data_IF_611525767857
#
_entry.id   IF_611525767857
#
_cell.length_a   1.000
_cell.length_b   1.000
_cell.length_c   1.000
_cell.angle_alpha   90.00
_cell.angle_beta   90.00
_cell.angle_gamma   90.00
#
_symmetry.space_group_name_H-M   'P 1'
#
loop_
_entity.id
_entity.type
_entity.pdbx_description
1 polymer ?
#
# COMPACT_ATOMS: atom_id res chain seq x y z
N UNK A 1 -65.64 25.79 25.18
CA UNK A 1 -64.01 24.62 24.48
C UNK A 1 -63.48 25.97 24.38
N UNK A 2 -62.15 25.40 24.87
CA UNK A 2 -61.10 26.72 24.68
C UNK A 2 -60.61 25.89 23.11
N UNK A 3 -59.77 26.74 21.94
CA UNK A 3 -59.45 26.24 20.62
C UNK A 3 -58.13 25.82 21.17
N UNK A 4 -57.66 24.79 20.18
CA UNK A 4 -56.47 24.40 20.29
C UNK A 4 -56.02 24.41 18.84
N UNK A 5 -55.17 25.69 18.27
CA UNK A 5 -54.67 25.74 17.30
C UNK A 5 -53.46 26.18 17.30
N UNK A 6 -52.09 26.16 17.69
CA UNK A 6 -51.16 26.50 16.84
C UNK A 6 -49.74 25.82 17.43
N UNK A 7 -49.48 25.31 16.93
CA UNK A 7 -47.99 24.39 17.19
C UNK A 7 -47.56 25.02 15.83
N UNK A 8 -46.38 25.85 15.96
CA UNK A 8 -45.79 26.06 14.79
C UNK A 8 -45.11 24.63 13.73
N UNK A 9 -45.11 24.35 13.29
CA UNK A 9 -44.12 23.24 12.22
C UNK A 9 -42.80 23.52 12.67
N UNK A 10 -41.94 22.73 12.85
CA UNK A 10 -40.55 22.63 13.20
C UNK A 10 -39.76 22.96 11.81
N UNK A 11 -38.59 23.87 12.05
CA UNK A 11 -37.95 24.27 10.43
C UNK A 11 -37.19 22.95 9.92
N UNK A 12 -37.81 22.98 8.93
CA UNK A 12 -37.04 21.67 7.44
C UNK A 12 -35.54 22.15 7.71
N UNK A 13 -34.71 21.52 8.36
CA UNK A 13 -33.31 21.45 8.20
C UNK A 13 -32.88 20.65 7.26
N UNK A 14 -33.62 21.04 6.17
CA UNK A 14 -32.72 20.31 4.77
C UNK A 14 -31.98 21.24 3.96
N UNK A 15 -30.52 21.23 4.66
CA UNK A 15 -29.53 21.06 4.15
C UNK A 15 -28.85 20.08 3.81
N UNK A 16 -29.06 19.31 2.39
CA UNK A 16 -28.26 19.23 1.34
C UNK A 16 -26.98 19.70 0.61
N UNK A 17 -26.12 19.37 1.90
CA UNK A 17 -24.59 19.48 1.70
C UNK A 17 -24.21 18.25 0.60
N UNK A 18 -23.91 18.79 -0.12
CA UNK A 18 -23.40 17.85 -1.68
C UNK A 18 -22.02 17.38 -1.36
N UNK A 19 -22.35 16.21 -0.74
CA UNK A 19 -20.90 15.37 -0.43
C UNK A 19 -20.11 14.66 -1.43
N UNK A 20 -19.68 16.04 -2.11
CA UNK A 20 -19.46 15.42 -4.15
C UNK A 20 -17.33 15.45 -3.28
N UNK A 21 -17.07 15.11 -2.06
CA UNK A 21 -15.64 14.98 -2.19
C UNK A 21 -15.34 13.33 -1.19
N UNK A 22 -14.56 12.62 -1.83
CA UNK A 22 -15.03 11.40 -1.68
C UNK A 22 -13.81 11.32 -0.53
N UNK A 23 -14.35 11.06 0.71
CA UNK A 23 -14.57 10.67 2.02
C UNK A 23 -14.57 9.06 1.67
N UNK A 24 -14.04 7.91 1.79
CA UNK A 24 -13.72 6.72 1.92
C UNK A 24 -14.58 6.91 3.39
N UNK A 25 -16.01 6.67 3.32
CA UNK A 25 -16.65 6.53 4.71
C UNK A 25 -16.33 6.14 5.89
N UNK A 26 -16.30 6.96 6.52
CA UNK A 26 -15.82 6.59 7.73
C UNK A 26 -16.89 5.48 8.34
N UNK A 27 -17.29 4.62 8.77
CA UNK A 27 -18.48 3.92 9.09
C UNK A 27 -18.39 4.56 10.40
N UNK A 28 -19.87 4.94 10.71
CA UNK A 28 -20.10 5.03 12.17
C UNK A 28 -19.54 3.98 13.33
N UNK A 29 -19.36 2.95 12.62
CA UNK A 29 -18.53 1.70 13.27
C UNK A 29 -17.54 1.67 13.48
N UNK A 30 -16.15 2.46 12.48
CA UNK A 30 -15.21 2.98 12.71
C UNK A 30 -14.34 3.22 13.91
N UNK A 31 -15.02 4.06 14.24
CA UNK A 31 -14.71 4.29 16.26
C UNK A 31 -14.50 3.40 17.33
N UNK A 32 -15.12 2.16 16.97
CA UNK A 32 -15.36 1.44 17.72
C UNK A 32 -14.91 0.35 17.77
N UNK A 33 -14.38 -0.03 16.18
CA UNK A 33 -13.46 -1.29 15.67
C UNK A 33 -11.63 -0.60 15.47
N UNK A 34 -11.65 1.06 15.66
CA UNK A 34 -10.36 1.44 15.93
C UNK A 34 -9.41 1.54 17.36
N UNK A 35 -8.50 0.55 17.44
CA UNK A 35 -7.97 0.80 18.79
C UNK A 35 -6.66 1.83 18.80
N UNK A 36 -6.77 2.18 19.53
CA UNK A 36 -6.04 3.57 19.55
C UNK A 36 -6.01 3.91 20.75
N UNK A 37 -4.74 4.50 21.37
CA UNK A 37 -4.79 5.16 22.66
C UNK A 37 -3.92 6.72 22.46
N UNK A 38 -3.96 7.41 23.47
CA UNK A 38 -3.71 9.13 23.36
C UNK A 38 -3.04 9.15 25.04
N UNK A 39 -2.13 10.19 24.66
CA UNK A 39 -0.77 10.48 25.84
C UNK A 39 -0.93 11.92 25.71
N UNK A 40 -1.58 12.92 27.15
CA UNK A 40 -1.62 14.02 27.22
C UNK A 40 -0.01 14.50 28.01
N UNK A 41 0.72 15.36 26.67
CA UNK A 41 1.85 15.48 27.36
C UNK A 41 1.81 17.43 28.10
N UNK A 42 2.11 18.14 28.81
CA UNK A 42 2.29 19.34 29.37
C UNK A 42 3.57 19.83 28.44
N UNK A 43 3.73 20.97 28.00
CA UNK A 43 5.03 22.03 27.58
C UNK A 43 6.25 21.49 27.88
N UNK A 44 6.40 21.26 28.99
CA UNK A 44 8.28 20.45 29.69
C UNK A 44 8.20 19.17 29.05
N UNK A 45 7.56 18.56 28.39
CA UNK A 45 7.22 17.54 27.75
C UNK A 45 7.13 16.09 29.14
N UNK A 46 6.02 16.60 30.07
CA UNK A 46 5.93 15.70 31.37
C UNK A 46 4.64 15.04 31.11
N UNK A 47 4.62 13.95 31.17
CA UNK A 47 3.28 12.66 31.29
C UNK A 47 1.86 13.41 32.10
N UNK A 48 0.97 14.15 31.40
CA UNK A 48 -0.15 14.54 32.43
C UNK A 48 -1.24 13.54 32.45
N UNK A 49 -1.60 12.93 31.35
CA UNK A 49 -2.77 11.65 31.05
C UNK A 49 -2.32 10.82 30.14
N UNK A 50 -2.74 9.25 30.47
CA UNK A 50 -2.81 8.13 29.60
C UNK A 50 -3.49 7.52 29.65
N UNK A 51 -4.58 7.30 27.89
CA UNK A 51 -5.67 6.44 27.77
C UNK A 51 -5.17 5.78 27.14
N UNK A 52 -5.19 4.43 27.34
CA UNK A 52 -5.19 3.41 27.01
C UNK A 52 -6.10 2.19 26.63
N UNK A 53 -7.83 2.76 27.44
CA UNK A 53 -8.81 1.91 27.44
C UNK A 53 -9.31 1.08 26.45
N UNK A 54 -8.85 2.05 24.69
CA UNK A 54 -9.26 0.89 23.80
C UNK A 54 -8.07 -0.07 23.17
N UNK A 55 -7.03 0.00 23.89
CA UNK A 55 -6.11 -1.10 23.27
C UNK A 55 -5.06 -1.66 24.13
N UNK A 56 -5.24 -3.22 23.69
CA UNK A 56 -4.70 -4.06 25.00
C UNK A 56 -3.31 -4.47 24.81
N UNK A 57 -2.53 -3.81 23.60
CA UNK A 57 -1.66 -4.28 23.05
C UNK A 57 -0.18 -3.67 23.73
N UNK A 58 -0.61 -2.14 24.25
CA UNK A 58 0.53 -1.30 24.64
C UNK A 58 0.13 -0.90 26.63
N UNK A 59 1.13 -1.06 27.14
CA UNK A 59 1.45 -0.70 28.63
C UNK A 59 0.88 0.99 29.13
N UNK A 60 0.30 1.46 30.15
CA UNK A 60 0.62 2.83 29.99
C UNK A 60 2.29 3.36 29.97
N UNK A 61 2.90 2.43 30.63
CA UNK A 61 4.61 3.08 30.58
C UNK A 61 5.01 3.01 29.47
N UNK A 62 4.84 2.21 28.32
CA UNK A 62 5.31 1.92 26.66
C UNK A 62 4.51 3.02 26.29
N UNK A 63 3.15 3.56 26.36
CA UNK A 63 2.49 4.63 25.47
C UNK A 63 3.22 6.36 26.23
N UNK A 64 3.60 6.02 27.41
CA UNK A 64 4.40 7.57 28.01
C UNK A 64 5.36 7.63 27.09
N UNK A 65 6.14 6.61 26.90
CA UNK A 65 8.13 6.51 26.55
C UNK A 65 7.43 7.11 25.09
N UNK A 66 7.02 5.98 23.73
CA UNK A 66 6.53 6.74 22.74
C UNK A 66 6.13 7.87 22.92
N UNK A 67 5.44 8.65 23.99
CA UNK A 67 5.20 10.10 23.30
C UNK A 67 6.54 11.16 23.77
N UNK A 68 6.65 10.67 24.83
CA UNK A 68 7.86 11.49 25.58
C UNK A 68 9.04 11.12 24.18
N UNK A 69 9.78 10.25 23.65
CA UNK A 69 11.02 10.34 22.50
C UNK A 69 10.50 10.80 21.41
N UNK A 70 8.61 10.74 20.96
CA UNK A 70 8.62 11.65 19.69
C UNK A 70 8.68 13.46 20.59
N UNK A 71 8.04 13.74 21.37
CA UNK A 71 8.13 15.29 21.89
C UNK A 71 9.48 15.60 21.87
N UNK A 72 10.03 15.07 22.25
CA UNK A 72 12.01 15.54 22.22
C UNK A 72 12.74 15.39 20.92
N UNK A 73 11.59 14.53 19.99
CA UNK A 73 11.86 14.65 18.50
C UNK A 73 11.55 15.65 17.71
N UNK A 74 10.72 16.47 18.09
CA UNK A 74 9.82 17.60 17.42
C UNK A 74 9.04 17.01 16.46
N UNK A 75 8.48 15.70 16.61
CA UNK A 75 7.60 14.93 15.49
C UNK A 75 6.20 15.31 15.29
N UNK A 76 5.28 15.68 15.20
CA UNK A 76 4.16 16.30 15.08
C UNK A 76 3.35 15.08 14.12
N UNK A 77 3.67 14.17 13.11
CA UNK A 77 3.05 12.66 12.54
C UNK A 77 3.89 11.75 12.32
N UNK A 78 3.74 10.53 11.59
CA UNK A 78 4.27 9.62 11.16
C UNK A 78 3.87 8.24 11.83
N UNK A 79 4.63 7.47 12.38
CA UNK A 79 4.49 5.73 12.18
C UNK A 79 6.13 5.57 13.32
N UNK A 80 5.13 5.22 14.07
CA UNK A 80 6.33 4.44 15.45
C UNK A 80 6.21 3.37 15.60
N UNK A 81 6.80 1.80 15.37
CA UNK A 81 6.72 0.51 14.96
C UNK A 81 4.89 0.03 14.31
N UNK A 82 3.91 -0.27 14.81
CA UNK A 82 3.03 -0.64 14.55
C UNK A 82 1.85 0.40 14.37
N UNK A 83 1.84 1.96 15.04
CA UNK A 83 1.39 2.68 15.23
C UNK A 83 1.30 4.11 14.39
N UNK A 84 0.45 4.64 13.51
CA UNK A 84 0.08 6.04 13.29
C UNK A 84 0.15 7.06 14.27
N UNK A 85 0.93 7.49 14.26
CA UNK A 85 0.77 8.90 15.69
C UNK A 85 0.13 10.24 14.44
N UNK A 86 -0.40 11.18 15.71
CA UNK A 86 -0.73 12.40 15.33
C UNK A 86 -0.67 12.80 16.68
N UNK A 87 0.30 14.21 16.35
CA UNK A 87 0.31 15.52 17.56
C UNK A 87 -0.97 16.80 17.20
N UNK A 88 -1.46 17.21 18.50
CA UNK A 88 -2.08 17.91 18.14
C UNK A 88 -2.16 19.13 19.25
N UNK A 89 -1.91 19.94 19.11
CA UNK A 89 -1.29 21.56 20.59
C UNK A 89 -2.94 21.60 21.02
N UNK A 90 -3.24 21.76 22.30
CA UNK A 90 -4.65 21.82 22.65
C UNK A 90 -3.95 22.80 24.27
N UNK A 91 -4.61 23.28 24.71
CA UNK A 91 -4.97 24.24 26.12
C UNK A 91 -5.89 23.75 27.35
N UNK A 92 -5.06 23.76 28.17
CA UNK A 92 -6.14 22.99 29.51
C UNK A 92 -7.03 24.37 30.28
N UNK A 93 -7.90 24.25 30.99
CA UNK A 93 -8.65 25.03 30.97
C UNK A 93 -8.14 26.12 32.26
N UNK A 94 -6.78 25.66 32.61
CA UNK A 94 -6.00 26.93 33.80
C UNK A 94 -5.21 27.53 32.70
N UNK A 95 -5.08 27.59 30.98
CA UNK A 95 -4.61 28.51 30.23
C UNK A 95 -2.95 27.73 30.09
N UNK A 96 -2.97 26.50 30.55
CA UNK A 96 -1.29 25.98 30.16
C UNK A 96 -1.73 25.20 29.00
N UNK A 97 -0.29 25.17 28.16
CA UNK A 97 -0.04 24.09 26.59
C UNK A 97 0.20 23.28 26.89
N UNK A 98 -0.34 22.41 26.37
CA UNK A 98 -0.23 20.69 26.36
C UNK A 98 -0.07 20.01 24.74
N UNK A 99 0.20 19.27 24.16
CA UNK A 99 0.02 18.26 23.46
C UNK A 99 -0.38 17.02 23.59
N UNK A 100 -1.55 17.17 22.83
CA UNK A 100 -2.04 15.37 22.87
C UNK A 100 -1.60 14.56 21.77
N UNK A 101 -1.00 13.28 22.13
CA UNK A 101 -0.39 12.67 20.93
C UNK A 101 -1.77 11.75 21.03
N UNK A 102 -2.13 11.32 19.86
CA UNK A 102 -2.70 10.04 19.48
C UNK A 102 -2.58 9.05 18.94
N UNK A 103 -2.24 7.99 19.11
CA UNK A 103 -1.82 6.62 18.39
C UNK A 103 -3.00 5.38 17.84
N UNK A 104 -2.94 5.37 16.81
CA UNK A 104 -3.82 4.23 16.31
C UNK A 104 -3.31 3.10 15.70
N UNK A 105 -3.43 2.01 16.05
CA UNK A 105 -2.75 0.39 15.60
C UNK A 105 -2.96 0.13 14.71
N UNK A 106 -2.10 0.20 13.27
CA UNK A 106 -2.58 -0.12 12.11
C UNK A 106 -1.67 -1.62 11.78
N UNK A 107 -1.94 -2.46 12.87
CA UNK A 107 -1.03 -3.35 12.78
C UNK A 107 -2.26 -4.53 12.00
N UNK A 108 -2.74 -4.62 11.91
CA UNK A 108 -3.79 -5.53 11.07
C UNK A 108 -3.56 -4.72 9.36
N UNK A 109 -3.38 -3.85 8.49
CA UNK A 109 -3.32 -3.56 7.44
C UNK A 109 -1.78 -3.58 7.55
N UNK A 110 -1.10 -3.12 7.96
CA UNK A 110 0.41 -3.74 7.80
C UNK A 110 0.81 -5.12 7.33
N UNK A 111 0.02 -5.74 8.10
CA UNK A 111 0.27 -7.46 7.69
C UNK A 111 -0.93 -7.73 6.68
N UNK A 112 -1.89 -7.37 6.13
CA UNK A 112 -2.80 -7.24 5.20
C UNK A 112 -1.23 -7.18 3.71
N UNK A 113 -1.21 -5.64 4.14
CA UNK A 113 -0.02 -5.24 2.96
C UNK A 113 0.59 -6.02 2.63
N UNK A 114 1.76 -6.68 3.41
CA UNK A 114 2.47 -7.57 3.92
C UNK A 114 2.47 -9.35 3.05
N UNK A 115 1.32 -9.69 3.71
CA UNK A 115 0.80 -10.72 2.79
C UNK A 115 0.50 -10.31 1.33
N UNK A 116 -0.35 -9.75 0.68
CA UNK A 116 -0.36 -9.17 -0.34
C UNK A 116 0.84 -8.75 -1.54
N UNK A 117 1.55 -8.17 -0.65
CA UNK A 117 2.96 -8.01 -1.13
C UNK A 117 3.52 -9.11 -1.74
N UNK A 118 3.48 -10.32 -0.67
CA UNK A 118 5.01 -11.41 -0.74
C UNK A 118 4.02 -12.46 -1.59
N UNK A 119 2.84 -12.14 -1.94
CA UNK A 119 1.87 -12.93 -2.48
C UNK A 119 2.41 -12.64 -3.97
N UNK A 120 2.46 -11.33 -4.53
CA UNK A 120 2.22 -10.59 -5.62
C UNK A 120 3.37 -10.87 -6.25
N UNK A 121 4.47 -10.96 -5.44
CA UNK A 121 6.22 -11.21 -5.86
C UNK A 121 6.47 -12.47 -5.97
N UNK A 122 5.58 -13.77 -5.45
CA UNK A 122 5.43 -15.03 -5.51
C UNK A 122 5.10 -15.30 -6.98
N UNK A 123 3.75 -14.94 -7.61
CA UNK A 123 2.84 -15.37 -8.29
C UNK A 123 4.16 -14.63 -9.47
N UNK A 124 4.43 -13.15 -9.44
CA UNK A 124 5.39 -12.80 -10.69
C UNK A 124 6.85 -13.35 -10.69
N UNK A 125 7.38 -14.14 -9.91
CA UNK A 125 8.47 -14.97 -10.32
C UNK A 125 7.90 -16.47 -10.59
N UNK A 126 7.01 -16.90 -10.40
CA UNK A 126 6.55 -17.89 -11.19
C UNK A 126 5.64 -17.54 -12.35
N UNK A 127 5.23 -16.50 -12.60
CA UNK A 127 4.64 -16.34 -14.06
C UNK A 127 5.94 -15.84 -15.29
N UNK A 128 7.38 -15.46 -14.66
CA UNK A 128 8.51 -15.34 -15.34
C UNK A 128 9.33 -16.25 -15.29
N UNK A 129 9.70 -17.55 -14.58
CA UNK A 129 9.69 -18.71 -14.91
C UNK A 129 9.48 -19.23 -15.80
N UNK A 130 7.78 -19.48 -16.05
CA UNK A 130 7.10 -20.39 -17.23
C UNK A 130 7.42 -19.04 -18.05
N UNK A 131 7.50 -17.76 -18.53
CA UNK A 131 7.71 -17.21 -19.98
C UNK A 131 9.27 -17.99 -19.80
N UNK A 132 10.53 -17.87 -19.13
CA UNK A 132 11.37 -18.63 -19.39
C UNK A 132 11.75 -19.83 -20.12
N UNK A 133 11.00 -20.90 -19.49
CA UNK A 133 11.05 -21.94 -19.97
C UNK A 133 10.26 -22.16 -21.08
N UNK A 134 9.44 -21.21 -21.81
CA UNK A 134 8.87 -21.02 -22.93
C UNK A 134 9.50 -20.80 -24.05
N UNK A 135 10.11 -19.44 -23.77
CA UNK A 135 11.12 -19.13 -24.21
C UNK A 135 12.50 -20.18 -24.85
N UNK A 136 12.65 -20.75 -23.55
CA UNK A 136 13.69 -21.82 -24.05
C UNK A 136 13.80 -22.66 -24.93
N UNK A 137 12.44 -23.47 -24.88
CA UNK A 137 11.87 -24.20 -25.18
C UNK A 137 11.53 -24.28 -26.68
N UNK A 138 10.89 -23.04 -27.24
CA UNK A 138 10.80 -22.59 -28.51
C UNK A 138 12.40 -21.99 -29.08
N UNK A 139 13.10 -21.70 -28.29
CA UNK A 139 14.54 -21.38 -29.14
C UNK A 139 14.99 -22.61 -29.50
N UNK A 140 14.70 -23.63 -28.87
CA UNK A 140 15.54 -25.10 -29.40
C UNK A 140 15.05 -25.64 -30.31
N UNK A 141 13.54 -25.42 -30.08
CA UNK A 141 12.80 -26.31 -31.03
C UNK A 141 12.52 -25.26 -32.31
N UNK A 142 12.76 -24.17 -32.46
CA UNK A 142 12.90 -23.19 -33.73
C UNK A 142 13.87 -23.10 -34.73
N UNK A 143 14.75 -22.74 -33.84
CA UNK A 143 16.66 -22.87 -34.42
C UNK A 143 17.25 -23.53 -35.09
N UNK A 144 17.32 -24.86 -34.23
CA UNK A 144 17.73 -26.19 -34.90
C UNK A 144 17.08 -26.60 -36.33
N UNK A 145 15.86 -26.77 -36.38
CA UNK A 145 15.40 -26.83 -38.23
C UNK A 145 15.44 -25.52 -39.01
N UNK A 146 16.08 -24.49 -38.63
CA UNK A 146 16.21 -23.31 -39.30
C UNK A 146 17.83 -23.37 -39.75
N UNK A 147 18.61 -23.81 -38.34
CA UNK A 147 20.09 -23.94 -39.10
C UNK A 147 20.79 -25.39 -39.70
N UNK A 148 19.59 -26.44 -39.96
CA UNK A 148 19.99 -27.71 -40.76
C UNK A 148 18.98 -26.94 -42.28
N UNK A 149 18.11 -26.53 -42.48
CA UNK A 149 18.07 -25.78 -43.82
C UNK A 149 18.54 -24.87 -44.65
N UNK A 150 19.66 -24.20 -43.47
CA UNK A 150 20.47 -23.26 -44.17
C UNK A 150 21.74 -23.91 -44.65
N UNK A 151 22.17 -25.40 -43.94
CA UNK A 151 23.27 -25.53 -44.19
C UNK A 151 22.82 -26.66 -45.60
N UNK A 152 21.72 -26.87 -45.81
CA UNK A 152 21.31 -27.99 -47.01
C UNK A 152 21.23 -26.88 -48.02
N UNK A 153 21.53 -25.44 -47.72
CA UNK A 153 20.65 -24.32 -49.10
C UNK A 153 22.36 -24.26 -49.35
N UNK A 154 23.10 -24.27 -48.54
CA UNK A 154 24.88 -23.73 -48.75
C UNK A 154 25.23 -25.50 -49.65
N UNK A 155 25.06 -26.32 -49.08
CA UNK A 155 25.48 -27.26 -50.08
C UNK A 155 24.94 -27.05 -51.48
N UNK A 156 23.41 -27.26 -51.54
CA UNK A 156 23.20 -27.28 -53.05
C UNK A 156 24.08 -26.20 -53.64
N UNK A 157 23.82 -25.19 -53.32
CA UNK A 157 24.34 -23.80 -53.98
C UNK A 157 25.71 -23.99 -54.37
N UNK A 158 26.63 -24.80 -53.97
CA UNK A 158 28.08 -25.36 -54.10
C UNK A 158 27.84 -26.77 -54.79
N UNK A 159 27.27 -27.31 -54.45
CA UNK A 159 27.34 -28.40 -55.65
C UNK A 159 26.78 -28.41 -57.02
N UNK A 160 25.66 -27.58 -56.97
CA UNK A 160 25.11 -26.49 -58.11
C UNK A 160 26.52 -25.70 -58.62
N UNK A 161 27.22 -25.22 -58.44
CA UNK A 161 27.82 -24.33 -58.77
C UNK A 161 29.31 -25.23 -59.18
N UNK A 162 29.44 -26.24 -58.73
CA UNK A 162 30.74 -27.45 -59.13
C UNK A 162 30.36 -28.00 -60.73
N UNK A 163 28.57 -28.52 -60.49
CA UNK A 163 28.11 -29.37 -61.78
C UNK A 163 28.22 -27.91 -62.52
N UNK A 164 27.43 -26.76 -62.90
CA UNK A 164 27.56 -25.73 -63.85
C UNK A 164 29.13 -25.72 -64.59
N UNK A 165 29.80 -25.69 -63.65
CA UNK A 165 31.72 -25.70 -63.81
C UNK A 165 32.03 -26.74 -64.88
N UNK A 166 31.66 -27.62 -64.77
CA UNK A 166 32.15 -28.79 -65.59
C UNK A 166 31.55 -28.86 -67.29
N UNK A 167 30.25 -28.50 -67.40
CA UNK A 167 30.20 -28.34 -68.89
C UNK A 167 30.68 -27.27 -69.90
N UNK A 168 30.34 -26.13 -68.56
CA UNK A 168 31.17 -24.27 -69.19
C UNK A 168 32.92 -24.57 -69.89
N UNK A 169 33.41 -25.74 -68.99
CA UNK A 169 34.99 -26.01 -69.78
C UNK A 169 34.96 -26.58 -70.79
N UNK A 170 34.10 -27.71 -71.54
CA UNK A 170 33.96 -28.09 -72.28
C UNK A 170 33.55 -27.65 -73.95
N UNK A 171 33.37 -26.47 -73.91
CA UNK A 171 32.79 -25.25 -74.79
C UNK A 171 34.05 -24.33 -75.57
N UNK A 172 35.05 -23.89 -74.67
CA UNK A 172 36.21 -23.30 -75.19
C UNK A 172 37.07 -24.76 -75.69
#
# INVERSE_FOLDING_TARGET
>A
APDNSMVPPAPDSGSHFDDQYGRHGIDKETPFETRYFSVLLYENGNVSTIDTGKIASVSTSEAGSYAASLYDKGKVKGFIDQYKYLSVSTTNTNGDDMVLYVFINCSKELMTIRTYALASIGISIIGLLVVFVLVCFFSKTVTKPMAESYEKQKRFITDASHEIKTPLTIID
#
